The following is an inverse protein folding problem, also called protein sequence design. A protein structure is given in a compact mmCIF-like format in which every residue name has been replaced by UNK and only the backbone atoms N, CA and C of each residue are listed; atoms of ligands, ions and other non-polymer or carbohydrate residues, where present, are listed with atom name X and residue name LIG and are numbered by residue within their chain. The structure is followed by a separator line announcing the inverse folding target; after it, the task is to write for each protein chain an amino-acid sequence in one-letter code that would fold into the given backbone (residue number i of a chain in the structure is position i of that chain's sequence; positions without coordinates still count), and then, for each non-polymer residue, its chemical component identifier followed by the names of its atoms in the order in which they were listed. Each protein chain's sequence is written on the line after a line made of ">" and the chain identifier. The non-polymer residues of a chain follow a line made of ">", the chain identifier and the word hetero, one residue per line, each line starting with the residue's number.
data_IF_953729658324
#
_entry.id   IF_953729658324
#
_cell.length_a   1.000
_cell.length_b   1.000
_cell.length_c   1.000
_cell.angle_alpha   90.00
_cell.angle_beta   90.00
_cell.angle_gamma   90.00
#
_symmetry.space_group_name_H-M   'P 1'
#
loop_
_entity.id
_entity.type
_entity.pdbx_description
1 polymer ?
#
# COMPACT_ATOMS: atom_id res chain seq x y z
N UNK A 1 2.57 46.24 -2.73
CA UNK A 1 2.56 45.02 -2.89
C UNK A 1 2.01 43.96 -3.11
N UNK A 2 1.99 43.30 -4.29
CA UNK A 2 1.37 42.46 -4.81
C UNK A 2 0.66 41.37 -3.76
N UNK A 3 -0.62 41.29 -3.73
CA UNK A 3 -1.11 40.69 -2.68
C UNK A 3 -1.54 39.45 -3.32
N UNK A 4 -1.31 39.01 -4.76
CA UNK A 4 -1.69 37.47 -4.53
C UNK A 4 -0.75 37.44 -5.46
N UNK A 5 -0.02 35.99 -5.02
CA UNK A 5 0.86 35.17 -6.39
C UNK A 5 0.38 34.41 -7.03
N UNK A 6 1.32 33.57 -8.00
CA UNK A 6 1.23 33.64 -9.11
C UNK A 6 0.39 31.90 -9.02
N UNK A 7 -0.45 32.06 -9.80
CA UNK A 7 -1.45 30.34 -9.47
C UNK A 7 -1.37 29.61 -11.04
N UNK A 8 -0.38 29.96 -11.45
CA UNK A 8 0.27 29.29 -12.53
C UNK A 8 0.57 27.56 -11.90
N UNK A 9 1.33 27.60 -11.01
CA UNK A 9 1.68 26.01 -10.69
C UNK A 9 0.90 25.54 -9.55
N UNK A 10 -0.55 26.23 -10.08
CA UNK A 10 -1.38 25.13 -8.89
C UNK A 10 -1.90 23.58 -9.45
N UNK A 11 -2.01 22.41 -9.24
CA UNK A 11 -2.02 21.34 -9.70
C UNK A 11 -0.80 20.63 -10.39
N UNK A 12 0.14 21.79 -10.76
CA UNK A 12 1.34 20.92 -11.77
C UNK A 12 1.80 19.49 -11.65
N UNK A 13 2.52 19.26 -10.39
CA UNK A 13 3.10 18.08 -10.23
C UNK A 13 1.42 16.76 -9.95
N UNK A 14 0.39 17.03 -9.82
CA UNK A 14 -0.56 15.83 -9.88
C UNK A 14 -1.40 15.96 -11.30
N UNK A 15 -1.10 16.74 -12.54
CA UNK A 15 -1.49 16.89 -13.52
C UNK A 15 -0.12 16.03 -14.65
N UNK A 16 0.77 16.28 -14.03
CA UNK A 16 1.96 15.94 -14.69
C UNK A 16 1.96 14.04 -14.33
N UNK A 17 2.07 13.53 -13.64
CA UNK A 17 1.83 12.33 -13.02
C UNK A 17 0.67 11.36 -13.83
N UNK A 18 0.90 10.50 -14.33
CA UNK A 18 0.25 9.32 -15.22
C UNK A 18 -0.49 8.79 -14.30
N UNK A 19 -2.08 8.68 -14.73
CA UNK A 19 -2.66 8.36 -13.84
C UNK A 19 -3.09 6.44 -14.15
N UNK A 20 -2.10 5.82 -12.68
CA UNK A 20 -1.99 4.25 -12.80
C UNK A 20 -3.40 4.13 -12.21
N UNK A 21 -3.58 2.41 -13.01
CA UNK A 21 -5.42 1.68 -12.49
C UNK A 21 -4.98 0.93 -11.26
N UNK A 22 -5.32 1.02 -10.73
CA UNK A 22 -5.20 -0.33 -9.44
C UNK A 22 -5.15 -1.49 -9.67
N UNK A 23 -4.27 -2.16 -9.35
CA UNK A 23 -4.61 -3.92 -9.63
C UNK A 23 -5.56 -4.36 -8.75
N UNK A 24 -6.18 -5.28 -9.31
CA UNK A 24 -7.12 -6.05 -8.66
C UNK A 24 -6.83 -6.76 -7.24
N UNK A 25 -7.55 -7.08 -6.28
CA UNK A 25 -6.87 -7.61 -5.27
C UNK A 25 -8.24 -8.02 -4.83
N UNK A 26 -7.88 -9.28 -4.26
CA UNK A 26 -8.71 -10.40 -4.06
C UNK A 26 -8.03 -10.87 -2.69
N UNK A 27 -8.39 -10.16 -1.21
CA UNK A 27 -8.84 -10.93 -0.01
C UNK A 27 -9.37 -11.90 0.39
N UNK A 28 -8.62 -12.90 1.02
CA UNK A 28 -9.09 -14.34 1.26
C UNK A 28 -9.83 -13.85 2.94
N UNK A 29 -10.63 -14.77 2.79
CA UNK A 29 -11.82 -14.56 4.19
C UNK A 29 -11.04 -14.44 4.94
N UNK A 30 -11.70 -14.03 6.75
CA UNK A 30 -10.81 -13.52 7.57
C UNK A 30 -10.68 -15.16 8.23
N UNK A 31 -10.94 -16.11 8.12
CA UNK A 31 -10.67 -17.01 8.46
C UNK A 31 -9.52 -17.69 7.80
N UNK A 32 -9.40 -17.56 6.83
CA UNK A 32 -8.73 -18.20 5.54
C UNK A 32 -7.04 -17.47 6.06
N UNK A 33 -7.43 -15.94 6.34
CA UNK A 33 -6.28 -15.12 6.52
C UNK A 33 -5.59 -15.54 7.92
N UNK A 34 -5.98 -15.34 8.82
CA UNK A 34 -5.52 -15.59 10.24
C UNK A 34 -5.30 -17.21 10.12
N UNK A 35 -5.35 -18.19 9.78
CA UNK A 35 -5.03 -19.35 9.68
C UNK A 35 -3.43 -19.38 8.97
N UNK A 36 -3.35 -18.47 8.04
CA UNK A 36 -2.14 -18.14 6.78
C UNK A 36 -1.08 -17.57 7.99
N UNK A 37 -1.56 -16.66 8.37
CA UNK A 37 -0.75 -15.74 9.36
C UNK A 37 -0.44 -16.41 10.56
N UNK A 38 -1.00 -17.18 10.93
CA UNK A 38 -0.69 -18.24 12.15
C UNK A 38 0.79 -18.49 11.38
N UNK A 39 0.43 -19.64 10.59
CA UNK A 39 1.29 -20.55 10.17
C UNK A 39 2.82 -19.89 9.46
N UNK A 40 2.40 -18.66 9.13
CA UNK A 40 3.70 -18.21 8.47
C UNK A 40 4.24 -17.47 9.79
N UNK A 41 3.83 -16.82 10.87
CA UNK A 41 4.73 -16.09 11.84
C UNK A 41 4.72 -16.48 13.24
N UNK A 42 4.01 -17.86 13.33
CA UNK A 42 4.35 -18.60 14.47
C UNK A 42 4.75 -20.19 14.52
N UNK A 43 4.24 -20.98 13.22
CA UNK A 43 4.71 -22.38 12.95
C UNK A 43 6.41 -22.44 12.25
N UNK A 44 6.50 -21.14 10.93
CA UNK A 44 7.66 -21.41 10.00
C UNK A 44 8.54 -20.50 11.00
N UNK A 45 8.38 -19.39 11.19
CA UNK A 45 9.38 -18.83 12.01
C UNK A 45 9.87 -19.67 13.38
N UNK A 46 9.30 -20.27 14.04
CA UNK A 46 9.96 -21.88 14.94
C UNK A 46 10.56 -22.32 14.45
N UNK A 47 10.47 -23.02 13.34
CA UNK A 47 10.99 -23.74 12.35
C UNK A 47 12.23 -23.02 12.05
N UNK A 48 12.57 -21.91 11.89
CA UNK A 48 13.74 -21.26 11.48
C UNK A 48 14.50 -20.88 12.39
N UNK A 49 14.46 -21.06 13.92
CA UNK A 49 14.97 -20.70 15.05
C UNK A 49 15.69 -22.00 15.44
N UNK A 50 15.16 -23.44 15.29
CA UNK A 50 15.43 -24.41 15.32
C UNK A 50 15.99 -25.10 14.88
N UNK A 51 16.47 -24.24 13.50
CA UNK A 51 17.47 -24.71 12.61
C UNK A 51 18.56 -23.88 12.76
#
# INVERSE_FOLDING_TARGET
>A
MPSHGSLTKAGKVRNQTPKIQPKPKSKEVPRVRNKKEFEKRVLKASKEKAT
#
